data_IF_712359086883
#
_entry.id   IF_712359086883
#
_cell.length_a   1.000
_cell.length_b   1.000
_cell.length_c   1.000
_cell.angle_alpha   90.00
_cell.angle_beta   90.00
_cell.angle_gamma   90.00
#
_symmetry.space_group_name_H-M   'P 1'
#
loop_
_entity.id
_entity.type
_entity.pdbx_description
1 polymer ?
#
# COMPACT_ATOMS: atom_id res chain seq x y z
N UNK A 1 -10.00 12.74 11.47
CA UNK A 1 -9.55 12.43 10.29
C UNK A 1 -9.30 10.64 10.12
N UNK A 2 -8.68 9.96 10.82
CA UNK A 2 -8.61 8.72 10.62
C UNK A 2 -9.37 7.79 10.93
N UNK A 3 -10.62 8.29 11.96
CA UNK A 3 -11.66 7.45 12.37
C UNK A 3 -12.78 7.67 10.87
N UNK A 4 -12.66 8.54 10.38
CA UNK A 4 -13.65 9.10 8.90
C UNK A 4 -13.24 7.77 7.65
N UNK A 5 -11.87 8.13 7.48
CA UNK A 5 -11.26 6.93 6.76
C UNK A 5 -11.59 5.84 6.65
N UNK A 6 -11.24 5.35 7.76
CA UNK A 6 -11.66 3.88 8.46
C UNK A 6 -13.05 3.70 8.34
N UNK A 7 -14.37 4.33 9.32
CA UNK A 7 -15.43 3.77 9.22
C UNK A 7 -15.94 3.86 7.59
N UNK A 8 -15.48 4.35 6.50
CA UNK A 8 -15.95 4.65 5.30
C UNK A 8 -15.71 3.49 4.25
N UNK A 9 -14.37 2.85 4.84
CA UNK A 9 -13.40 1.87 3.82
C UNK A 9 -12.53 2.87 2.82
N UNK A 10 -12.15 3.70 3.13
CA UNK A 10 -11.61 4.47 2.01
C UNK A 10 -10.30 3.52 2.22
N UNK A 11 -9.94 3.56 1.16
CA UNK A 11 -8.41 3.09 1.04
C UNK A 11 -7.11 3.81 1.13
N UNK A 12 -6.29 3.81 1.62
CA UNK A 12 -4.64 4.81 1.31
C UNK A 12 -3.86 3.85 0.53
N UNK A 13 -3.69 4.81 -0.72
CA UNK A 13 -2.49 4.44 -1.29
C UNK A 13 -1.20 4.95 -0.85
N UNK A 14 -0.22 4.19 -0.74
CA UNK A 14 0.98 4.51 0.17
C UNK A 14 2.19 4.04 -0.67
N UNK A 15 3.37 5.42 -0.95
CA UNK A 15 4.21 4.67 -1.63
C UNK A 15 5.64 5.50 -1.25
N UNK A 16 6.28 3.82 -0.63
CA UNK A 16 7.53 4.26 0.42
C UNK A 16 8.40 4.63 0.17
N UNK A 17 9.18 5.08 -0.89
CA UNK A 17 9.94 5.33 -1.62
C UNK A 17 9.81 6.88 -1.98
N UNK A 18 8.69 7.25 -2.61
CA UNK A 18 8.55 8.35 -3.29
C UNK A 18 8.09 9.53 -1.84
N UNK A 19 7.36 8.80 -0.95
CA UNK A 19 7.28 9.74 0.74
C UNK A 19 8.55 10.27 0.90
N UNK A 20 9.55 8.93 1.16
CA UNK A 20 10.71 9.12 1.40
C UNK A 20 11.39 10.36 0.74
N UNK A 21 11.89 9.85 -0.55
CA UNK A 21 12.32 11.32 -1.47
C UNK A 21 11.80 12.53 -1.51
N UNK A 22 10.02 12.22 -1.33
CA UNK A 22 9.87 13.74 -1.17
C UNK A 22 9.99 14.47 0.53
N UNK A 23 10.28 13.66 1.26
CA UNK A 23 10.52 14.10 2.42
C UNK A 23 9.09 14.03 3.61
N UNK A 24 7.99 13.78 2.52
CA UNK A 24 6.69 13.53 3.42
C UNK A 24 6.72 12.74 4.48
N UNK A 25 8.07 11.83 4.89
CA UNK A 25 8.57 10.85 5.89
C UNK A 25 9.76 11.11 5.87
N UNK A 26 10.40 11.04 7.19
CA UNK A 26 11.44 11.41 7.63
C UNK A 26 12.46 10.44 7.23
N UNK A 27 12.10 8.79 7.24
CA UNK A 27 12.75 7.87 6.87
C UNK A 27 11.98 6.53 6.81
N UNK A 28 12.28 5.77 5.51
CA UNK A 28 11.65 4.33 5.54
C UNK A 28 10.75 3.31 6.28
N UNK A 29 11.71 3.43 8.05
CA UNK A 29 11.74 2.91 9.26
C UNK A 29 10.79 3.95 9.61
N UNK A 30 10.49 4.86 9.51
CA UNK A 30 9.29 5.89 9.99
C UNK A 30 8.17 6.02 9.31
N UNK A 31 8.07 4.65 8.48
CA UNK A 31 6.86 5.21 7.51
C UNK A 31 5.35 4.73 7.94
N UNK A 32 4.29 5.75 7.66
CA UNK A 32 3.30 5.15 8.46
C UNK A 32 2.49 3.89 8.21
N UNK A 33 2.98 2.64 7.02
CA UNK A 33 2.47 1.96 7.08
C UNK A 33 2.24 0.91 8.18
N UNK A 34 2.69 0.51 9.24
CA UNK A 34 2.53 -0.20 10.28
C UNK A 34 1.36 0.52 11.08
N UNK A 35 1.49 1.58 11.34
CA UNK A 35 0.39 2.08 12.31
C UNK A 35 -0.82 2.15 11.52
N UNK A 36 -1.01 2.83 10.54
CA UNK A 36 -2.13 2.79 9.59
C UNK A 36 -2.71 1.44 9.32
N UNK A 37 -2.03 -0.07 9.30
CA UNK A 37 -2.30 -1.43 9.51
C UNK A 37 -3.26 -1.42 11.21
N UNK A 38 -2.34 -1.50 11.87
CA UNK A 38 -2.95 -1.68 13.02
C UNK A 38 -3.70 -0.71 13.65
N UNK A 39 -4.15 0.46 13.02
CA UNK A 39 -5.95 1.51 13.27
C UNK A 39 -6.59 0.84 12.41
N UNK A 40 -6.54 -0.43 11.66
CA UNK A 40 -7.16 -1.12 10.58
C UNK A 40 -7.53 -0.05 9.46
N UNK A 41 -6.84 0.57 9.00
CA UNK A 41 -6.88 1.22 7.83
C UNK A 41 -6.37 0.53 6.73
N UNK A 42 -7.47 0.30 5.73
CA UNK A 42 -7.06 -0.38 4.24
C UNK A 42 -5.90 0.27 3.41
N UNK A 43 -4.44 -0.51 3.40
CA UNK A 43 -3.83 0.26 2.78
C UNK A 43 -3.16 -0.27 1.40
N UNK A 44 -2.62 0.54 0.92
CA UNK A 44 -2.04 -0.43 -0.71
C UNK A 44 -0.72 0.02 -0.92
N UNK A 45 0.14 -0.77 -1.56
CA UNK A 45 1.71 -0.21 -1.83
C UNK A 45 1.83 -0.08 -3.39
N UNK A 46 2.51 0.82 -3.51
CA UNK A 46 2.65 1.89 -4.52
C UNK A 46 4.05 2.42 -5.27
N UNK A 47 4.33 2.56 -6.45
CA UNK A 47 5.63 2.98 -6.83
C UNK A 47 5.85 4.29 -6.83
N UNK A 48 4.32 5.24 -7.14
CA UNK A 48 4.03 6.21 -7.83
C UNK A 48 4.72 7.04 -8.65
N UNK A 49 6.22 7.37 -9.18
CA UNK A 49 6.87 7.59 -9.85
C UNK A 49 8.06 6.45 -10.41
N UNK A 50 7.85 5.58 -10.95
CA UNK A 50 9.20 4.63 -11.08
C UNK A 50 10.36 5.20 -11.87
N UNK A 51 10.10 6.53 -12.77
CA UNK A 51 11.08 6.60 -13.83
C UNK A 51 11.77 7.93 -12.80
N UNK A 52 11.25 8.56 -12.18
CA UNK A 52 11.52 9.78 -11.29
C UNK A 52 11.95 8.74 -10.35
N UNK A 53 12.18 8.08 -8.98
CA UNK A 53 13.00 7.85 -8.04
C UNK A 53 14.02 6.17 -8.15
N UNK A 54 13.81 6.08 -9.94
CA UNK A 54 14.54 5.05 -10.16
C UNK A 54 14.63 3.79 -9.78
N UNK A 55 13.20 3.11 -9.60
CA UNK A 55 12.71 2.21 -8.61
C UNK A 55 11.65 0.93 -9.41
N UNK A 56 11.53 0.16 -9.21
CA UNK A 56 10.06 -0.55 -9.54
C UNK A 56 8.95 -0.93 -8.60
N UNK A 57 8.02 -1.31 -8.61
CA UNK A 57 7.42 -2.19 -7.91
C UNK A 57 7.67 -3.33 -6.67
N UNK A 58 8.57 -4.01 -7.38
CA UNK A 58 9.29 -4.97 -6.90
C UNK A 58 10.56 -4.25 -5.82
N UNK A 59 10.92 -3.51 -5.58
CA UNK A 59 11.31 -2.74 -5.26
C UNK A 59 11.09 -1.85 -3.82
N UNK A 60 9.28 -1.39 -3.99
CA UNK A 60 9.19 -1.12 -2.59
C UNK A 60 8.47 -2.20 -1.89
N UNK A 61 7.74 -3.49 -2.67
CA UNK A 61 8.26 -4.89 -1.81
C UNK A 61 9.36 -5.36 -1.00
N UNK A 62 10.39 -4.90 -1.11
CA UNK A 62 11.54 -5.30 -0.96
C UNK A 62 12.00 -3.92 0.34
N UNK A 63 11.92 -2.89 0.52
CA UNK A 63 11.78 -1.70 0.72
C UNK A 63 10.92 -2.03 2.21
N UNK A 64 9.73 -2.46 2.17
CA UNK A 64 8.84 -2.89 3.25
C UNK A 64 9.13 -4.01 3.79
N UNK A 65 9.80 -4.78 3.36
CA UNK A 65 10.34 -6.06 4.04
C UNK A 65 11.57 -6.00 4.97
N UNK A 66 12.72 -4.69 4.10
CA UNK A 66 13.65 -4.74 4.88
C UNK A 66 13.91 -3.83 5.93
N UNK A 67 12.90 -2.65 5.98
CA UNK A 67 12.51 -1.16 6.70
C UNK A 67 11.17 -1.80 7.90
N UNK A 68 10.66 -2.12 7.64
CA UNK A 68 9.09 -2.71 8.22
C UNK A 68 9.01 -4.02 8.36
N UNK A 69 9.64 -4.93 8.06
CA UNK A 69 9.28 -6.53 8.49
C UNK A 69 8.01 -7.03 8.00
N UNK A 70 7.66 -6.51 6.82
CA UNK A 70 6.58 -7.02 6.00
C UNK A 70 6.61 -8.43 5.86
N UNK A 71 5.66 -9.46 6.42
CA UNK A 71 5.16 -10.71 6.19
C UNK A 71 4.68 -10.59 4.67
N UNK A 72 4.53 -12.10 4.26
CA UNK A 72 3.55 -12.33 3.22
C UNK A 72 2.56 -12.19 3.31
N UNK A 73 1.86 -12.50 4.45
CA UNK A 73 0.60 -12.14 4.54
C UNK A 73 -0.19 -10.81 4.44
N UNK A 74 1.01 -9.81 5.26
CA UNK A 74 0.72 -8.40 5.26
C UNK A 74 0.78 -7.74 3.69
N UNK A 75 1.48 -8.42 2.64
CA UNK A 75 1.57 -8.23 1.43
C UNK A 75 0.54 -8.81 0.31
N UNK A 76 -0.01 -9.94 1.12
CA UNK A 76 -0.91 -10.00 0.49
C UNK A 76 -2.26 -9.85 0.63
N UNK A 77 -2.84 -9.05 2.17
CA UNK A 77 -3.63 -8.20 2.75
C UNK A 77 -3.53 -6.78 1.85
N UNK A 78 -2.52 -6.50 1.68
CA UNK A 78 -2.60 -5.16 0.67
C UNK A 78 -3.35 -5.36 -0.66
N UNK A 79 -2.47 -6.28 -1.61
CA UNK A 79 -3.11 -7.00 -2.89
C UNK A 79 -4.87 -7.07 -3.16
N UNK A 80 -5.00 -7.37 -1.46
CA UNK A 80 -6.33 -8.06 -1.63
C UNK A 80 -7.34 -6.54 -1.42
N UNK A 81 -6.90 -5.80 -0.36
CA UNK A 81 -7.38 -4.80 -0.05
C UNK A 81 -7.36 -3.44 -2.09
N UNK A 82 -6.10 -3.69 -2.41
CA UNK A 82 -6.41 -2.61 -3.67
C UNK A 82 -6.92 -3.61 -4.54
N UNK A 83 -7.63 -4.75 -4.71
CA UNK A 83 -8.24 -5.54 -5.89
C UNK A 83 -9.67 -5.27 -5.56
N UNK A 84 -9.98 -5.13 -3.60
CA UNK A 84 -11.44 -4.64 -3.59
C UNK A 84 -11.45 -3.09 -3.60
N UNK A 85 -10.47 -2.04 -3.68
CA UNK A 85 -10.26 -0.94 -4.28
C UNK A 85 -10.24 -0.61 -5.43
N UNK A 86 -10.09 -1.22 -6.51
CA UNK A 86 -10.07 -0.83 -8.08
C UNK A 86 -11.13 -0.65 -8.42
N UNK A 87 -10.96 0.16 -9.21
CA UNK A 87 -12.07 1.22 -10.02
C UNK A 87 -12.67 0.07 -11.16
N UNK A 88 -11.76 -0.90 -11.28
CA UNK A 88 -12.20 -1.54 -12.50
C UNK A 88 -13.32 -2.31 -12.37
N UNK A 89 -14.60 -2.98 -13.53
CA UNK A 89 -15.84 -3.15 -13.14
C UNK A 89 -15.66 -4.90 -12.38
N UNK A 90 -16.44 -5.33 -11.31
CA UNK A 90 -16.60 -6.43 -10.61
C UNK A 90 -16.25 -7.65 -11.53
N UNK A 91 -16.79 -7.76 -12.32
CA UNK A 91 -16.83 -8.94 -13.06
C UNK A 91 -15.61 -9.10 -13.95
N UNK A 92 -14.70 -7.81 -14.12
CA UNK A 92 -13.16 -8.19 -14.45
C UNK A 92 -11.68 -8.23 -13.37
N UNK A 93 -12.59 -7.41 -12.15
CA UNK A 93 -11.60 -8.25 -10.77
C UNK A 93 -11.77 -9.46 -10.45
N UNK A 94 -12.94 -9.79 -10.83
CA UNK A 94 -12.95 -11.45 -10.52
C UNK A 94 -12.29 -12.71 -11.41
N UNK A 95 -12.33 -12.24 -12.48
CA UNK A 95 -11.38 -12.83 -13.42
C UNK A 95 -10.31 -12.71 -13.17
N UNK A 96 -9.57 -11.99 -12.33
CA UNK A 96 -7.72 -11.96 -12.25
C UNK A 96 -7.64 -11.84 -11.00
N UNK A 97 -8.99 -11.49 -10.20
CA UNK A 97 -8.58 -12.03 -8.38
C UNK A 97 -9.98 -12.66 -7.88
N UNK A 98 -9.53 -14.18 -7.98
CA UNK A 98 -11.14 -14.48 -7.90
C UNK A 98 -11.09 -14.80 -6.81
N UNK A 99 -11.18 -14.76 -5.66
CA UNK A 99 -11.31 -14.70 -4.05
C UNK A 99 -12.03 -13.41 -3.98
N UNK A 100 -12.33 -12.50 -4.89
CA UNK A 100 -13.21 -11.39 -4.76
C UNK A 100 -14.63 -11.11 -4.51
#
# INVERSE_FOLDING_TARGET
MMEFVKARNVPLELCPTSNWLTHAVKSLDQHPFRKLMEAGVGVTINSDDPGVFGIDLTNEYRVLQDHLKFTKEEFARCNETAARASFIPLKKRQAVWPSL
#
